data_IF_421792366805
#
_entry.id   IF_421792366805
#
_cell.length_a   1.000
_cell.length_b   1.000
_cell.length_c   1.000
_cell.angle_alpha   90.00
_cell.angle_beta   90.00
_cell.angle_gamma   90.00
#
_symmetry.space_group_name_H-M   'P 1'
#
loop_
_entity.id
_entity.type
_entity.pdbx_description
1 polymer ?
#
# COMPACT_ATOMS: atom_id res chain seq x y z
N UNK A 1 -19.88 -7.20 0.81
CA UNK A 1 -21.09 -6.75 0.76
C UNK A 1 -22.21 -5.58 1.47
N UNK A 2 -21.78 -4.65 1.21
CA UNK A 2 -22.65 -3.30 2.01
C UNK A 2 -23.91 -4.40 2.51
N UNK A 3 -24.34 -3.92 4.08
CA UNK A 3 -25.15 -4.48 4.68
C UNK A 3 -26.55 -2.60 4.52
N UNK A 4 -27.65 -3.48 4.67
CA UNK A 4 -28.55 -2.01 4.85
C UNK A 4 -28.20 -0.83 6.00
N UNK A 5 -28.12 -1.32 7.24
CA UNK A 5 -27.56 -0.63 8.25
C UNK A 5 -26.18 0.13 7.30
N UNK A 6 -25.01 -0.57 7.42
CA UNK A 6 -24.09 0.21 6.69
C UNK A 6 -24.32 1.73 5.67
N UNK A 7 -25.26 1.04 4.73
CA UNK A 7 -25.27 1.94 3.43
C UNK A 7 -26.08 2.68 4.17
N UNK A 8 -27.18 3.25 5.37
CA UNK A 8 -27.56 4.28 6.15
C UNK A 8 -26.82 4.92 6.41
N UNK A 9 -25.50 4.09 7.54
CA UNK A 9 -24.36 5.36 7.99
C UNK A 9 -23.34 5.57 7.23
N UNK A 10 -23.26 5.14 5.61
CA UNK A 10 -22.45 5.85 4.82
C UNK A 10 -22.95 6.98 4.33
N UNK A 11 -24.45 6.97 3.96
CA UNK A 11 -25.08 8.05 3.95
C UNK A 11 -25.37 9.31 4.75
N UNK A 12 -25.42 8.91 6.04
CA UNK A 12 -25.46 9.79 7.24
C UNK A 12 -23.72 10.57 6.94
N UNK A 13 -22.99 10.12 6.98
CA UNK A 13 -21.45 10.24 7.14
C UNK A 13 -20.76 11.10 5.87
N UNK A 14 -21.52 10.81 4.49
CA UNK A 14 -21.46 11.30 3.43
C UNK A 14 -21.98 12.65 3.16
N UNK A 15 -23.12 12.58 3.95
CA UNK A 15 -24.22 13.82 3.77
C UNK A 15 -24.09 15.15 4.51
N UNK A 16 -23.02 14.80 5.80
CA UNK A 16 -22.38 15.11 6.63
C UNK A 16 -20.96 15.99 6.29
N UNK A 17 -20.24 15.20 5.63
CA UNK A 17 -18.96 15.80 5.12
C UNK A 17 -19.57 16.53 3.77
N UNK A 18 -20.65 16.31 3.09
CA UNK A 18 -20.93 17.29 2.11
C UNK A 18 -22.20 17.24 2.16
N UNK A 19 -23.18 18.03 2.19
CA UNK A 19 -24.61 17.81 2.16
C UNK A 19 -24.95 18.32 0.77
N UNK A 20 -24.40 18.68 0.11
CA UNK A 20 -24.81 19.44 -1.40
C UNK A 20 -24.77 17.63 -2.23
N UNK A 21 -24.27 16.39 -1.71
CA UNK A 21 -23.46 15.40 -2.74
C UNK A 21 -24.98 14.94 -3.18
N UNK A 22 -24.75 14.30 -4.11
CA UNK A 22 -25.75 13.54 -5.01
C UNK A 22 -24.85 12.44 -4.78
N UNK A 23 -25.65 11.06 -3.58
CA UNK A 23 -25.12 10.05 -3.58
C UNK A 23 -26.19 8.97 -4.48
N UNK A 24 -25.51 8.21 -5.34
CA UNK A 24 -26.10 6.98 -6.06
C UNK A 24 -25.18 5.91 -5.63
N UNK A 25 -26.11 4.96 -4.98
CA UNK A 25 -25.45 3.76 -4.86
C UNK A 25 -25.35 3.09 -5.96
N UNK A 26 -24.03 2.16 -6.34
CA UNK A 26 -23.75 1.49 -6.99
C UNK A 26 -23.62 -0.33 -6.69
N UNK A 27 -23.89 -1.02 -7.71
CA UNK A 27 -23.24 -2.57 -7.39
C UNK A 27 -22.07 -2.39 -8.77
N UNK A 28 -20.80 -2.58 -8.16
CA UNK A 28 -19.48 -2.62 -9.00
C UNK A 28 -19.53 -1.58 -9.89
N UNK A 29 -19.38 -0.37 -9.35
CA UNK A 29 -19.86 0.89 -9.80
C UNK A 29 -20.16 0.56 -11.41
N UNK A 30 -21.20 0.08 -11.70
CA UNK A 30 -22.30 0.32 -12.44
C UNK A 30 -22.90 1.31 -12.58
N UNK A 31 -23.28 2.79 -13.15
CA UNK A 31 -23.89 3.47 -13.17
C UNK A 31 -24.15 3.74 -14.60
N UNK A 32 -25.12 4.78 -14.73
CA UNK A 32 -25.76 5.41 -15.97
C UNK A 32 -24.80 6.21 -16.26
N UNK A 33 -23.85 6.74 -17.24
CA UNK A 33 -23.45 7.63 -17.91
C UNK A 33 -23.46 8.81 -17.65
N UNK A 34 -24.70 9.31 -17.87
CA UNK A 34 -26.05 10.53 -17.24
C UNK A 34 -25.81 10.88 -16.31
N UNK A 35 -25.48 10.33 -15.40
CA UNK A 35 -25.23 10.84 -13.65
C UNK A 35 -24.23 10.99 -13.34
N UNK A 36 -22.89 10.63 -14.02
CA UNK A 36 -21.67 11.20 -13.62
C UNK A 36 -20.69 12.33 -14.79
N UNK A 37 -21.30 12.00 -16.02
CA UNK A 37 -20.77 13.09 -16.95
C UNK A 37 -21.55 13.93 -17.12
N UNK A 38 -20.94 15.39 -17.76
CA UNK A 38 -21.70 16.26 -17.66
C UNK A 38 -22.56 16.56 -17.02
N UNK A 39 -22.67 16.63 -15.79
CA UNK A 39 -23.72 16.49 -14.60
C UNK A 39 -24.35 18.36 -14.33
N UNK A 40 -23.39 19.33 -14.66
CA UNK A 40 -23.52 20.75 -14.20
C UNK A 40 -23.58 21.20 -12.47
N UNK A 41 -23.04 19.96 -11.80
CA UNK A 41 -23.10 20.24 -10.73
C UNK A 41 -22.05 21.02 -9.45
N UNK A 42 -20.86 21.33 -10.96
CA UNK A 42 -19.98 21.92 -10.41
C UNK A 42 -20.08 23.43 -10.42
N UNK A 43 -20.47 24.15 -9.17
CA UNK A 43 -20.21 25.84 -8.82
C UNK A 43 -19.19 26.35 -8.14
N UNK A 44 -18.18 27.25 -8.73
CA UNK A 44 -17.23 27.68 -8.46
C UNK A 44 -17.85 28.52 -7.23
N UNK A 45 -18.63 29.80 -6.99
CA UNK A 45 -19.11 30.22 -6.12
C UNK A 45 -19.17 29.58 -4.72
N UNK A 46 -20.01 28.35 -4.88
CA UNK A 46 -20.45 27.54 -4.02
C UNK A 46 -19.00 27.01 -3.27
N UNK A 47 -18.27 26.40 -4.36
CA UNK A 47 -17.03 25.87 -3.78
C UNK A 47 -16.08 26.79 -3.17
N UNK A 48 -16.01 27.87 -3.25
CA UNK A 48 -15.21 29.17 -2.79
C UNK A 48 -15.70 29.29 -1.56
N UNK A 49 -17.12 29.32 -1.45
CA UNK A 49 -17.63 29.83 -0.41
C UNK A 49 -17.74 28.58 0.58
N UNK A 50 -17.19 27.30 0.30
CA UNK A 50 -16.98 26.03 1.00
C UNK A 50 -16.54 26.01 2.63
N UNK A 51 -16.74 25.64 3.26
CA UNK A 51 -16.28 26.00 4.97
C UNK A 51 -14.76 25.60 5.02
N UNK A 52 -14.28 24.26 4.17
CA UNK A 52 -13.08 23.71 4.20
C UNK A 52 -12.14 24.80 2.92
N UNK A 53 -12.86 25.65 2.19
CA UNK A 53 -11.86 26.45 1.22
C UNK A 53 -11.99 27.62 2.35
N UNK A 54 -12.51 28.08 2.70
CA UNK A 54 -12.55 29.45 3.76
C UNK A 54 -11.39 29.18 4.43
N UNK A 55 -11.20 27.76 5.68
CA UNK A 55 -10.26 27.71 6.32
C UNK A 55 -8.87 27.77 5.80
N UNK A 56 -8.95 26.47 4.42
CA UNK A 56 -7.59 26.83 3.72
C UNK A 56 -6.98 28.34 3.48
N UNK A 57 -7.86 29.40 2.70
CA UNK A 57 -7.51 30.82 2.91
C UNK A 57 -7.12 31.69 4.00
N UNK A 58 -7.53 31.33 5.06
CA UNK A 58 -7.17 31.60 6.62
C UNK A 58 -6.02 31.29 7.04
N UNK A 59 -5.59 30.39 5.94
CA UNK A 59 -4.30 30.06 6.97
C UNK A 59 -4.82 28.74 8.28
N UNK A 60 -5.90 28.97 8.92
CA UNK A 60 -6.31 27.79 9.73
C UNK A 60 -6.36 26.15 9.24
N UNK A 61 -5.04 25.92 8.56
CA UNK A 61 -4.78 24.70 8.30
C UNK A 61 -4.41 24.07 9.22
N UNK A 62 -5.67 23.00 9.94
CA UNK A 62 -5.20 22.12 10.51
C UNK A 62 -5.42 20.50 9.62
N UNK A 63 -4.22 20.14 9.96
CA UNK A 63 -3.55 19.08 9.34
C UNK A 63 -4.67 18.05 9.19
N UNK A 64 -5.00 17.43 8.31
CA UNK A 64 -5.76 16.55 8.59
C UNK A 64 -5.73 15.22 9.16
N UNK A 65 -4.88 14.82 9.59
CA UNK A 65 -4.06 14.19 10.37
C UNK A 65 -4.59 14.19 12.25
N UNK A 66 -5.01 15.75 12.33
CA UNK A 66 -5.75 16.46 13.95
C UNK A 66 -6.75 16.30 13.34
N UNK A 67 -7.66 16.78 12.41
CA UNK A 67 -9.22 16.64 12.80
C UNK A 67 -9.40 15.25 12.74
N UNK A 68 -8.87 14.42 11.52
CA UNK A 68 -9.20 12.92 11.79
C UNK A 68 -8.66 11.92 11.86
N UNK A 69 -7.71 11.65 12.53
CA UNK A 69 -6.67 11.29 13.44
C UNK A 69 -6.14 10.27 12.05
N UNK A 70 -6.08 10.62 10.91
CA UNK A 70 -5.69 9.83 9.67
C UNK A 70 -4.30 10.40 9.51
N UNK A 71 -3.27 9.62 9.69
CA UNK A 71 -1.83 9.31 9.34
C UNK A 71 -1.20 8.62 8.21
N UNK A 72 0.01 8.69 7.87
CA UNK A 72 0.22 7.60 7.15
C UNK A 72 2.04 7.20 7.72
N UNK A 73 2.66 6.40 7.46
CA UNK A 73 3.65 5.78 7.21
C UNK A 73 4.57 4.96 6.21
N UNK A 74 5.42 5.41 6.35
CA UNK A 74 6.43 3.70 5.35
C UNK A 74 7.65 3.14 5.98
N UNK A 75 7.01 1.91 5.85
CA UNK A 75 7.80 0.43 6.40
C UNK A 75 8.66 -0.02 5.07
N UNK A 76 10.09 0.20 5.73
CA UNK A 76 10.95 -0.07 4.72
C UNK A 76 12.12 -1.00 5.37
N UNK A 77 12.81 -2.32 4.81
CA UNK A 77 13.61 -2.86 5.04
C UNK A 77 14.11 -3.26 3.77
N UNK A 78 15.40 -4.28 4.17
CA UNK A 78 16.09 -5.05 3.16
C UNK A 78 15.86 -6.65 3.05
N UNK A 79 15.92 -6.99 4.38
CA UNK A 79 15.15 -8.49 4.68
C UNK A 79 14.47 -8.68 3.97
N UNK A 80 14.14 -9.83 3.52
CA UNK A 80 12.97 -10.93 2.91
C UNK A 80 11.94 -11.10 4.08
N UNK A 81 10.89 -10.66 3.31
CA UNK A 81 9.51 -11.82 4.55
C UNK A 81 9.78 -13.12 4.59
N UNK A 82 9.53 -13.73 5.67
CA UNK A 82 9.16 -15.35 5.78
C UNK A 82 7.74 -15.72 5.35
N UNK A 83 7.60 -16.23 4.11
CA UNK A 83 6.30 -16.16 3.36
C UNK A 83 5.19 -16.78 4.03
N UNK A 84 5.16 -17.90 5.39
CA UNK A 84 4.40 -18.15 6.04
C UNK A 84 4.05 -17.07 7.22
N UNK A 85 4.88 -16.90 7.55
CA UNK A 85 4.79 -15.47 8.72
C UNK A 85 4.38 -13.94 8.43
N UNK A 86 4.52 -14.02 7.22
CA UNK A 86 3.92 -12.71 6.55
C UNK A 86 2.49 -12.99 6.00
N UNK A 87 2.35 -14.17 5.46
CA UNK A 87 0.97 -14.75 5.43
C UNK A 87 0.07 -14.83 6.31
N UNK A 88 0.25 -15.49 7.50
CA UNK A 88 -0.12 -15.19 8.27
C UNK A 88 -0.62 -13.96 9.68
N UNK A 89 0.47 -13.30 9.47
CA UNK A 89 0.38 -11.66 9.81
C UNK A 89 -0.78 -10.93 8.69
N UNK A 90 -0.81 -11.03 7.32
CA UNK A 90 -2.38 -10.70 6.80
C UNK A 90 -3.38 -10.92 7.08
N UNK A 91 -3.54 -12.76 7.06
CA UNK A 91 -4.64 -13.32 7.14
C UNK A 91 -5.99 -13.14 8.56
N UNK A 92 -4.85 -12.66 9.65
CA UNK A 92 -5.34 -12.86 10.87
C UNK A 92 -4.94 -11.83 11.78
N UNK A 93 -3.93 -11.02 11.42
CA UNK A 93 -3.52 -9.76 12.15
C UNK A 93 -3.10 -8.47 11.75
N UNK A 94 -3.61 -8.45 10.69
CA UNK A 94 -3.38 -7.05 9.72
C UNK A 94 -4.13 -6.17 10.76
N UNK A 95 -3.97 -4.69 10.93
CA UNK A 95 -4.50 -3.97 11.46
C UNK A 95 -6.01 -3.50 10.48
N UNK A 96 -7.37 -3.71 11.41
CA UNK A 96 -8.40 -2.74 10.65
C UNK A 96 -8.32 -1.52 10.51
N UNK A 97 -7.51 -0.53 10.88
CA UNK A 97 -7.63 1.18 11.44
C UNK A 97 -6.45 1.26 9.93
N UNK A 98 -5.90 0.59 8.84
CA UNK A 98 -5.39 0.48 7.51
C UNK A 98 -6.40 0.56 7.15
N UNK A 99 -6.31 1.68 6.49
CA UNK A 99 -7.65 2.33 5.43
C UNK A 99 -6.79 1.84 3.91
N UNK A 100 -5.78 1.96 3.74
CA UNK A 100 -5.15 1.81 2.55
C UNK A 100 -3.46 1.54 2.53
N UNK A 101 -3.19 0.61 2.20
CA UNK A 101 -1.42 0.62 1.72
C UNK A 101 -1.18 0.00 0.22
N UNK A 102 -0.12 0.43 0.36
CA UNK A 102 0.63 -0.46 -1.18
C UNK A 102 2.24 0.15 -1.11
N UNK A 103 2.88 -1.14 -1.74
CA UNK A 103 4.19 -0.34 -1.97
C UNK A 103 4.90 -2.02 -2.56
N UNK A 104 6.35 -2.47 -2.85
CA UNK A 104 6.74 -3.35 -3.11
C UNK A 104 7.24 -4.47 -2.12
N UNK A 105 7.44 -5.53 -2.44
CA UNK A 105 7.73 -6.08 -1.15
C UNK A 105 8.71 -7.58 -1.56
N UNK A 106 9.52 -8.55 -1.42
CA UNK A 106 9.90 -9.30 -1.54
C UNK A 106 9.77 -10.68 -0.32
N UNK A 107 9.89 -12.07 -0.54
CA UNK A 107 9.81 -13.11 0.42
C UNK A 107 11.17 -13.63 -0.22
N UNK A 108 11.06 -14.53 0.72
CA UNK A 108 12.49 -15.17 0.78
C UNK A 108 12.65 -16.39 -0.24
N UNK A 109 11.57 -17.23 -0.33
CA UNK A 109 11.37 -18.32 -0.90
C UNK A 109 10.80 -17.89 -2.36
N UNK A 110 10.71 -16.71 -3.13
CA UNK A 110 10.93 -15.97 -4.21
C UNK A 110 11.80 -15.22 -5.06
N UNK A 111 13.18 -15.03 -4.38
CA UNK A 111 14.66 -14.04 -4.03
C UNK A 111 14.53 -13.13 -5.51
N UNK A 112 14.16 -14.03 -6.54
CA UNK A 112 14.26 -13.25 -7.72
C UNK A 112 13.30 -12.46 -8.46
N UNK A 113 12.05 -12.20 -7.60
CA UNK A 113 10.73 -11.91 -8.17
C UNK A 113 10.66 -10.72 -7.00
N UNK A 114 9.86 -9.55 -7.72
CA UNK A 114 9.42 -8.52 -7.23
C UNK A 114 7.96 -8.48 -6.77
N UNK A 115 7.32 -8.26 -6.04
CA UNK A 115 5.89 -8.14 -5.28
C UNK A 115 5.16 -6.84 -5.42
N UNK A 116 3.71 -6.68 -5.70
CA UNK A 116 3.31 -5.48 -5.27
C UNK A 116 2.12 -5.48 -4.45
N UNK A 117 2.17 -5.16 -3.29
CA UNK A 117 1.28 -5.21 -2.50
C UNK A 117 -0.35 -4.02 -2.49
N UNK A 118 -1.26 -4.12 -2.48
CA UNK A 118 -1.93 -3.43 -2.82
C UNK A 118 -3.40 -3.76 -1.94
N UNK A 119 -3.79 -2.80 -0.92
CA UNK A 119 -5.02 -2.95 0.28
C UNK A 119 -5.69 -1.78 -0.08
N UNK A 120 -7.13 -1.98 0.23
CA UNK A 120 -8.20 -0.85 0.47
C UNK A 120 -9.11 -1.57 0.64
N UNK A 121 -9.68 -0.95 1.88
CA UNK A 121 -11.41 -1.14 2.60
C UNK A 121 -11.28 -2.81 2.82
N UNK A 122 -10.49 -3.47 3.23
CA UNK A 122 -10.49 -4.74 3.60
C UNK A 122 -10.17 -5.79 2.57
N UNK A 123 -10.12 -5.22 1.63
CA UNK A 123 -9.50 -5.97 0.39
C UNK A 123 -8.21 -5.72 -0.12
N UNK A 124 -7.48 -7.12 -0.46
CA UNK A 124 -6.39 -7.32 -0.49
C UNK A 124 -5.73 -7.97 -1.69
N UNK A 125 -5.04 -7.39 -2.43
CA UNK A 125 -4.34 -7.67 -3.69
C UNK A 125 -2.87 -7.74 -3.91
N UNK A 126 -1.83 -8.97 -3.96
CA UNK A 126 -0.71 -8.62 -4.66
C UNK A 126 -0.33 -9.72 -5.70
N UNK A 127 0.14 -8.82 -6.44
CA UNK A 127 0.61 -9.26 -8.00
C UNK A 127 2.16 -9.24 -8.17
N UNK A 128 2.47 -9.82 -9.04
CA UNK A 128 4.39 -9.48 -9.68
C UNK A 128 4.37 -8.09 -10.24
N UNK A 129 5.55 -7.85 -9.72
CA UNK A 129 5.70 -6.60 -10.54
C UNK A 129 7.11 -6.44 -11.12
N UNK A 130 8.01 -7.09 -11.50
CA UNK A 130 9.23 -7.83 -12.15
C UNK A 130 9.89 -8.53 -11.31
N UNK A 131 11.06 -8.44 -12.08
CA UNK A 131 12.12 -9.00 -11.43
C UNK A 131 13.47 -8.07 -10.69
N UNK A 132 14.17 -8.59 -9.83
CA UNK A 132 15.19 -7.68 -9.41
C UNK A 132 16.24 -7.25 -10.10
N UNK A 133 17.28 -6.44 -10.42
CA UNK A 133 18.40 -6.13 -11.14
C UNK A 133 19.54 -7.31 -10.56
N UNK A 134 19.48 -7.86 -9.34
CA UNK A 134 20.30 -8.32 -8.79
C UNK A 134 20.31 -10.22 -8.79
N UNK A 135 19.12 -10.34 -9.47
CA UNK A 135 18.40 -11.71 -9.80
C UNK A 135 19.17 -12.10 -11.33
N UNK A 136 19.71 -11.26 -12.19
CA UNK A 136 20.21 -11.00 -13.24
C UNK A 136 21.96 -10.51 -13.40
N UNK A 137 22.60 -11.25 -13.91
CA UNK A 137 24.20 -11.09 -14.33
C UNK A 137 24.27 -9.31 -14.59
N UNK A 138 25.34 -8.68 -14.00
CA UNK A 138 25.89 -7.23 -15.03
C UNK A 138 25.82 -7.16 -16.34
N UNK A 139 26.23 -8.31 -17.31
CA UNK A 139 26.31 -8.11 -18.80
C UNK A 139 24.47 -8.26 -19.56
N UNK A 140 23.62 -8.64 -18.74
CA UNK A 140 22.87 -8.89 -18.86
C UNK A 140 21.20 -7.42 -18.38
N UNK A 141 21.71 -6.90 -16.88
CA UNK A 141 21.37 -5.61 -16.83
C UNK A 141 21.89 -4.41 -17.67
N UNK A 142 22.96 -4.40 -18.32
CA UNK A 142 23.31 -3.32 -19.19
C UNK A 142 22.48 -2.69 -20.34
N UNK A 143 21.76 -4.04 -20.94
CA UNK A 143 20.73 -4.41 -22.15
C UNK A 143 19.63 -3.47 -21.72
N UNK A 144 19.40 -3.33 -20.49
CA UNK A 144 18.30 -3.05 -20.72
C UNK A 144 18.07 -1.31 -20.46
N UNK A 145 17.72 -0.47 -20.68
CA UNK A 145 17.49 1.15 -20.40
C UNK A 145 16.79 1.52 -19.67
N UNK A 146 15.82 1.08 -19.14
CA UNK A 146 15.82 1.40 -17.47
C UNK A 146 17.00 1.20 -16.21
N UNK A 147 17.53 0.54 -16.59
CA UNK A 147 18.95 -0.35 -15.54
C UNK A 147 19.58 1.09 -16.00
N UNK A 148 20.28 1.13 -17.29
CA UNK A 148 21.45 2.44 -17.59
C UNK A 148 21.18 4.09 -16.90
N UNK A 149 19.61 4.23 -17.39
CA UNK A 149 19.12 5.43 -17.01
C UNK A 149 19.21 6.06 -15.57
N UNK A 150 19.04 4.71 -14.77
CA UNK A 150 18.60 4.84 -13.08
C UNK A 150 20.15 3.93 -12.20
N UNK A 151 21.02 3.31 -13.63
CA UNK A 151 22.03 2.53 -12.91
C UNK A 151 22.72 3.27 -11.35
N UNK A 152 23.03 4.90 -11.44
CA UNK A 152 23.42 5.58 -10.22
C UNK A 152 22.47 5.37 -9.23
N UNK A 153 21.59 5.36 -9.15
CA UNK A 153 20.52 5.45 -8.30
C UNK A 153 19.96 3.94 -7.29
N UNK A 154 19.81 3.05 -8.66
CA UNK A 154 20.31 1.63 -7.76
C UNK A 154 21.27 1.79 -7.53
N UNK A 155 22.50 1.56 -7.69
CA UNK A 155 23.66 1.17 -6.92
C UNK A 155 23.88 2.15 -6.11
N UNK A 156 23.29 3.29 -5.90
CA UNK A 156 23.49 3.97 -4.27
C UNK A 156 23.07 3.21 -2.93
N UNK A 157 21.29 2.15 -3.66
CA UNK A 157 20.70 1.81 -2.69
C UNK A 157 21.03 0.32 -2.87
N UNK A 158 22.41 -0.17 -3.06
CA UNK A 158 22.43 -1.30 -3.49
C UNK A 158 22.94 -1.84 -1.69
N UNK A 159 22.77 -3.32 -1.57
CA UNK A 159 22.87 -3.89 -0.55
C UNK A 159 24.05 -4.89 -0.98
N UNK A 160 24.75 -5.32 0.30
CA UNK A 160 25.70 -6.35 0.10
C UNK A 160 25.34 -7.46 0.12
N UNK A 161 24.27 -7.61 0.80
CA UNK A 161 23.21 -8.97 1.14
C UNK A 161 22.12 -9.29 0.20
N UNK A 162 21.73 -8.40 -0.08
CA UNK A 162 20.83 -8.34 -0.38
C UNK A 162 20.01 -7.61 -2.35
N UNK A 163 21.42 -7.04 -2.75
CA UNK A 163 21.28 -6.42 -3.82
C UNK A 163 20.41 -5.26 -3.89
N UNK A 164 19.45 -4.78 -4.83
CA UNK A 164 18.57 -3.68 -4.89
C UNK A 164 17.24 -4.48 -4.25
N UNK A 165 17.51 -5.47 -4.10
CA UNK A 165 15.64 -5.81 -3.28
C UNK A 165 15.52 -5.03 -2.07
N UNK A 166 14.23 -4.66 -2.02
CA UNK A 166 13.56 -4.01 -1.01
C UNK A 166 12.25 -4.13 -0.50
N UNK A 167 11.89 -3.89 0.84
CA UNK A 167 10.47 -4.30 1.16
C UNK A 167 10.18 -2.40 0.82
N UNK A 168 9.09 -1.88 0.24
CA UNK A 168 8.82 -0.25 0.92
C UNK A 168 7.12 -0.06 0.14
N UNK A 169 6.78 -0.35 1.95
CA UNK A 169 5.19 -0.55 1.74
C UNK A 169 4.67 0.92 2.93
N UNK A 170 3.70 1.81 1.82
CA UNK A 170 3.40 3.06 2.61
C UNK A 170 1.58 2.34 3.22
N UNK A 171 1.69 2.78 4.40
CA UNK A 171 0.56 2.50 5.28
C UNK A 171 -0.72 3.71 5.00
N UNK A 172 -1.48 3.83 5.50
CA UNK A 172 -2.50 5.49 5.23
C UNK A 172 -3.36 4.66 6.13
N UNK A 173 -4.20 5.44 7.37
CA UNK A 173 -4.72 4.74 8.46
C UNK A 173 -5.23 5.51 9.73
N UNK A 174 -6.14 5.43 10.85
CA UNK A 174 -6.53 6.27 11.33
C UNK A 174 -6.17 5.94 12.59
N UNK A 175 -5.60 6.83 13.24
CA UNK A 175 -4.77 6.46 14.64
C UNK A 175 -4.21 5.15 15.12
N UNK A 176 -3.43 5.54 13.74
CA UNK A 176 -2.02 3.86 13.35
C UNK A 176 -1.16 4.31 14.62
N UNK A 177 -0.83 3.19 15.27
CA UNK A 177 0.17 2.39 16.41
C UNK A 177 1.80 2.20 15.16
N UNK A 178 2.14 3.19 14.96
CA UNK A 178 3.04 2.66 13.67
C UNK A 178 4.20 2.30 14.75
N UNK A 179 4.47 2.25 15.79
CA UNK A 179 5.80 0.97 16.77
C UNK A 179 5.12 -0.31 16.43
N UNK A 180 4.01 -0.20 17.51
CA UNK A 180 3.30 -1.71 17.02
C UNK A 180 3.18 -2.38 15.84
N UNK A 181 2.77 -1.88 14.57
CA UNK A 181 2.92 -2.32 12.81
C UNK A 181 4.09 -2.34 12.66
N UNK A 182 4.72 -1.68 12.67
CA UNK A 182 6.45 -1.99 12.45
C UNK A 182 6.77 -3.07 13.32
N UNK A 183 6.67 -3.41 14.54
CA UNK A 183 7.19 -4.44 15.14
C UNK A 183 6.77 -5.96 14.37
N UNK A 184 5.45 -5.91 14.39
CA UNK A 184 4.63 -6.84 13.98
C UNK A 184 5.05 -7.51 12.07
N UNK A 185 5.48 -6.40 11.68
CA UNK A 185 6.27 -6.46 10.38
C UNK A 185 7.68 -6.75 10.63
N UNK A 186 8.34 -6.75 11.35
CA UNK A 186 9.43 -6.73 11.73
C UNK A 186 9.81 -8.75 12.26
N UNK A 187 9.03 -8.75 12.91
CA UNK A 187 8.77 -10.30 13.68
C UNK A 187 8.55 -11.20 12.10
N UNK A 188 7.33 -10.77 10.92
CA UNK A 188 7.50 -11.32 9.74
C UNK A 188 9.17 -11.48 8.83
N UNK A 189 9.76 -10.70 9.01
CA UNK A 189 11.37 -10.80 8.28
C UNK A 189 12.29 -12.21 8.71
N UNK A 190 12.69 -12.38 8.29
CA UNK A 190 13.81 -13.34 8.26
C UNK A 190 14.70 -13.10 9.25
N UNK A 191 14.70 -14.16 10.34
CA UNK A 191 16.11 -13.82 11.51
C UNK A 191 17.59 -13.55 11.07
N UNK A 192 18.41 -13.88 11.52
CA UNK A 192 19.56 -13.40 11.54
C UNK A 192 20.48 -15.10 11.10
N UNK A 193 19.89 -15.99 11.58
CA UNK A 193 19.82 -17.44 11.50
C UNK A 193 19.57 -17.90 10.14
N UNK A 194 18.25 -17.61 9.66
CA UNK A 194 17.52 -17.90 8.74
C UNK A 194 18.23 -16.89 7.21
N UNK A 195 18.87 -16.26 7.76
CA UNK A 195 19.51 -15.17 6.63
C UNK A 195 20.52 -15.86 6.34
N UNK A 196 21.19 -16.11 6.93
CA UNK A 196 22.48 -16.91 6.69
C UNK A 196 22.60 -18.42 6.05
N UNK A 197 21.51 -19.16 6.89
CA UNK A 197 20.61 -20.05 6.43
C UNK A 197 20.39 -20.46 4.57
N UNK A 198 19.67 -19.08 4.07
CA UNK A 198 19.13 -18.58 2.92
C UNK A 198 20.18 -18.05 1.88
N UNK A 199 21.52 -17.70 2.35
CA UNK A 199 22.98 -17.55 1.73
C UNK A 199 23.17 -18.13 0.90
N UNK A 200 23.01 -19.70 2.18
CA UNK A 200 23.68 -20.86 2.00
C UNK A 200 23.33 -22.19 1.21
N UNK A 201 21.94 -21.29 0.77
CA UNK A 201 20.94 -22.06 0.21
C UNK A 201 20.75 -23.30 0.68
N UNK A 202 20.12 -23.28 2.53
CA UNK A 202 20.35 -24.16 3.17
C UNK A 202 18.73 -24.36 3.44
N UNK A 203 18.26 -23.64 3.55
CA UNK A 203 17.05 -22.52 4.06
C UNK A 203 15.97 -22.92 3.29
N UNK A 204 15.08 -24.40 3.59
CA UNK A 204 13.93 -24.87 3.23
C UNK A 204 12.49 -24.28 3.80
N UNK A 205 11.99 -23.70 2.99
CA UNK A 205 10.89 -22.77 2.80
C UNK A 205 9.62 -23.67 2.55
N UNK A 206 8.29 -23.87 3.40
CA UNK A 206 7.19 -24.13 2.59
C UNK A 206 6.63 -22.49 1.50
N UNK A 207 6.40 -22.64 0.52
CA UNK A 207 6.00 -20.86 -0.04
C UNK A 207 3.97 -21.71 -0.32
N UNK A 208 3.73 -21.12 0.84
CA UNK A 208 2.29 -21.10 0.80
C UNK A 208 1.44 -19.95 0.00
N UNK A 209 2.31 -19.17 -0.44
CA UNK A 209 1.93 -17.62 -1.25
C UNK A 209 1.39 -17.48 -2.29
N UNK A 210 0.05 -17.13 -2.56
CA UNK A 210 -0.69 -17.18 -3.47
C UNK A 210 -0.22 -16.83 -4.98
N UNK A 211 0.11 -17.79 -5.57
CA UNK A 211 0.32 -17.78 -7.04
C UNK A 211 -0.97 -16.69 -7.68
N UNK A 212 -0.35 -15.66 -8.64
CA UNK A 212 -0.95 -14.53 -9.25
C UNK A 212 -1.45 -15.43 -10.70
N UNK A 213 -2.43 -16.14 -10.86
CA UNK A 213 -2.62 -16.97 -12.32
C UNK A 213 -2.99 -15.74 -13.16
#
# INVERSE_FOLDING_TARGET
>A
MVTEPDLRNLYDIINKLNPDARIIPTNHSKVNLQEVINTGLFDFEKAESSAGWIKELENEHIPETEEYGIGSFVYRRKKPFHPNRFLEFIQHTFPKNIIRSKGLFWISSRPDQALVWSSAGGSLKTDPAGVWWDSMPFSERINYADFVNNQQMIESEWSSDFGDRKIELVFIGQQLDVSAITNKLDECLLNDEEVSEWRDGILQLTDNWPVSN
#
